data_IF_281301180458
#
_entry.id   IF_281301180458
#
_cell.length_a   1.000
_cell.length_b   1.000
_cell.length_c   1.000
_cell.angle_alpha   90.00
_cell.angle_beta   90.00
_cell.angle_gamma   90.00
#
_symmetry.space_group_name_H-M   'P 1'
#
loop_
_entity.id
_entity.type
_entity.pdbx_description
1 polymer ?
#
# COMPACT_ATOMS: atom_id res chain seq x y z
N UNK A 1 1.15 6.67 -0.38
CA UNK A 1 1.38 5.54 -1.78
C UNK A 1 0.38 4.40 -0.34
N UNK A 2 -0.23 3.59 -1.67
CA UNK A 2 -1.08 2.70 -0.62
C UNK A 2 -0.43 1.01 -1.03
N UNK A 3 -0.40 -0.03 0.07
CA UNK A 3 -0.01 -0.97 -0.09
C UNK A 3 -1.08 -2.16 0.29
N UNK A 4 -1.21 -3.23 -0.49
CA UNK A 4 -1.91 -4.46 -0.67
C UNK A 4 -1.32 -5.44 -1.29
N UNK A 5 -2.00 -6.70 -1.09
CA UNK A 5 -1.46 -8.21 -1.47
C UNK A 5 -0.49 -8.17 -0.41
N UNK A 6 -0.49 -7.98 0.68
CA UNK A 6 0.97 -7.67 1.61
C UNK A 6 0.79 -9.44 2.29
N UNK A 7 2.23 -9.67 2.00
CA UNK A 7 2.03 -11.93 2.23
C UNK A 7 3.11 -11.69 3.80
N UNK A 8 2.59 -12.26 4.63
CA UNK A 8 3.70 -12.70 5.59
C UNK A 8 4.96 -13.11 5.21
N UNK A 9 6.26 -12.23 6.30
CA UNK A 9 7.08 -12.12 5.79
C UNK A 9 7.54 -11.77 5.24
N UNK A 10 7.26 -10.67 4.85
CA UNK A 10 7.48 -9.09 3.86
C UNK A 10 7.43 -8.18 4.89
N UNK A 11 8.57 -7.29 4.95
CA UNK A 11 8.92 -5.93 5.70
C UNK A 11 9.51 -4.84 5.18
N UNK A 12 9.30 -4.11 5.48
CA UNK A 12 9.60 -2.50 4.93
C UNK A 12 10.66 -2.29 6.47
N UNK A 13 11.73 -2.33 6.56
CA UNK A 13 12.51 -2.38 8.26
C UNK A 13 13.53 -1.51 7.50
N UNK A 14 13.04 -0.04 6.84
CA UNK A 14 14.40 0.87 7.14
C UNK A 14 13.06 2.27 6.52
N UNK A 15 14.13 3.34 7.64
CA UNK A 15 13.34 4.89 6.96
C UNK A 15 14.86 5.01 6.96
N UNK A 16 14.56 6.68 5.81
CA UNK A 16 16.05 6.95 5.42
C UNK A 16 16.76 7.77 6.61
N UNK A 17 18.33 7.42 6.85
CA UNK A 17 18.88 8.14 8.00
C UNK A 17 20.30 8.96 7.97
N UNK A 18 20.61 8.92 5.71
CA UNK A 18 21.28 9.57 5.80
C UNK A 18 20.83 11.37 4.96
N UNK A 19 19.60 11.04 4.80
CA UNK A 19 18.54 12.45 4.26
C UNK A 19 17.08 12.09 5.15
N UNK A 20 16.86 13.62 5.44
CA UNK A 20 15.54 14.07 6.21
C UNK A 20 14.75 14.02 5.17
N UNK A 21 13.79 12.69 4.95
CA UNK A 21 12.82 12.58 4.46
C UNK A 21 11.41 13.25 5.37
N UNK A 22 10.41 13.44 4.56
CA UNK A 22 8.86 13.26 5.34
C UNK A 22 8.30 12.02 4.63
N UNK A 23 7.42 11.47 5.14
CA UNK A 23 7.06 10.55 5.14
C UNK A 23 5.37 10.51 5.74
N UNK A 24 4.08 10.47 4.79
CA UNK A 24 3.06 11.02 5.36
C UNK A 24 1.89 10.80 4.50
N UNK A 25 0.86 9.89 5.16
CA UNK A 25 -0.48 9.08 4.20
C UNK A 25 0.04 7.92 3.44
N UNK A 26 0.59 7.11 3.86
CA UNK A 26 0.69 6.07 3.31
C UNK A 26 -0.58 5.26 4.30
N UNK A 27 -1.24 4.23 3.39
CA UNK A 27 -1.96 3.38 3.95
C UNK A 27 -1.70 1.53 3.11
N UNK A 28 -2.01 0.64 4.28
CA UNK A 28 -1.83 -0.49 3.88
C UNK A 28 -3.34 -1.39 4.48
N UNK A 29 -3.28 -2.53 3.61
CA UNK A 29 -4.13 -3.63 3.69
C UNK A 29 -3.43 -4.81 4.14
N UNK A 30 -3.74 -4.85 5.84
CA UNK A 30 -3.23 -5.73 6.76
C UNK A 30 -3.89 -7.15 6.22
N UNK A 31 -3.14 -7.89 6.10
CA UNK A 31 -3.74 -9.40 6.39
C UNK A 31 -4.07 -9.93 7.47
N UNK A 32 -5.30 -10.76 7.37
CA UNK A 32 -6.05 -11.20 8.82
C UNK A 32 -5.33 -11.73 10.02
N UNK A 33 -4.80 -11.57 11.05
CA UNK A 33 -4.20 -12.45 11.57
C UNK A 33 -2.65 -11.61 12.01
N UNK A 34 -2.44 -10.62 11.58
CA UNK A 34 -1.51 -9.94 11.77
C UNK A 34 -1.51 -8.50 11.77
N UNK A 35 -0.74 -7.83 12.08
CA UNK A 35 -0.45 -6.33 12.50
C UNK A 35 0.31 -5.45 12.11
N UNK A 36 -0.28 -4.12 12.12
CA UNK A 36 0.44 -3.26 10.73
C UNK A 36 2.09 -3.22 11.20
N UNK A 37 2.73 -3.71 12.50
CA UNK A 37 4.05 -3.59 12.67
C UNK A 37 5.07 -4.88 12.41
N UNK A 38 3.76 -6.05 12.05
CA UNK A 38 4.70 -7.10 11.47
C UNK A 38 4.94 -6.75 10.02
N UNK A 39 4.39 -6.19 9.37
CA UNK A 39 5.43 -5.41 8.09
C UNK A 39 6.15 -4.18 8.19
N UNK A 40 5.42 -3.18 8.93
CA UNK A 40 6.02 -2.48 8.69
C UNK A 40 7.03 -1.38 10.03
N UNK A 41 8.08 -2.10 10.08
CA UNK A 41 9.19 -2.60 11.07
C UNK A 41 9.86 -0.61 11.31
N UNK A 42 11.19 -0.61 12.53
CA UNK A 42 11.77 0.57 12.45
C UNK A 42 11.45 2.09 12.02
N UNK A 43 9.95 1.73 12.90
CA UNK A 43 9.53 3.77 12.90
C UNK A 43 8.88 4.11 11.46
N UNK A 44 8.73 3.30 10.54
CA UNK A 44 7.69 3.20 8.99
C UNK A 44 6.63 3.21 9.52
N UNK A 45 5.89 2.28 10.06
CA UNK A 45 4.58 2.14 10.85
C UNK A 45 4.39 3.49 11.41
N UNK A 46 4.46 4.34 12.02
CA UNK A 46 4.39 5.95 12.38
C UNK A 46 3.82 6.73 11.32
N UNK A 47 4.28 6.39 10.14
CA UNK A 47 3.91 6.81 8.69
C UNK A 47 2.67 6.53 8.00
N UNK A 48 2.11 4.98 8.49
CA UNK A 48 1.46 3.95 7.48
C UNK A 48 -0.20 3.64 8.37
N UNK A 49 -1.09 3.81 7.77
CA UNK A 49 -2.71 3.42 8.59
C UNK A 49 -2.99 2.10 8.04
N UNK A 50 -3.54 1.33 8.91
CA UNK A 50 -3.98 0.32 8.47
C UNK A 50 -5.82 0.62 7.56
N UNK A 51 -5.90 0.08 6.71
CA UNK A 51 -7.36 0.41 6.07
C UNK A 51 -7.74 -1.12 5.18
N UNK A 52 -9.37 -0.93 5.24
CA UNK A 52 -9.62 -2.07 4.40
C UNK A 52 -9.17 -1.97 3.42
N UNK A 53 -9.80 -3.29 2.64
CA UNK A 53 -9.25 -3.69 1.10
C UNK A 53 -10.05 -2.29 0.52
N UNK A 54 -10.02 -2.26 -0.99
CA UNK A 54 -10.59 -0.96 -1.19
C UNK A 54 -11.01 0.22 -0.47
N UNK A 55 -10.90 0.41 0.67
CA UNK A 55 -10.83 1.75 1.16
C UNK A 55 -9.91 2.69 1.37
N UNK A 56 -8.63 2.40 0.01
CA UNK A 56 -7.69 2.82 0.43
C UNK A 56 -8.02 4.58 -0.58
N UNK A 57 -7.47 6.03 -0.02
CA UNK A 57 -7.77 7.44 -0.09
C UNK A 57 -6.38 7.66 -0.91
N UNK A 58 -5.52 6.93 -0.83
CA UNK A 58 -3.92 7.53 -1.76
C UNK A 58 -4.17 5.64 -2.34
N UNK A 59 -2.90 6.30 -3.59
CA UNK A 59 -2.45 5.24 -4.47
C UNK A 59 -2.70 5.31 -5.75
N UNK A 60 -2.55 4.34 -6.61
CA UNK A 60 -2.58 4.07 -8.14
C UNK A 60 -4.40 4.46 -8.38
N UNK A 61 -5.12 5.39 -9.33
CA UNK A 61 -6.11 5.13 -9.92
C UNK A 61 -6.34 4.59 -10.84
N UNK A 62 -7.08 3.56 -10.72
CA UNK A 62 -7.34 2.65 -11.63
C UNK A 62 -8.20 3.49 -13.25
N UNK A 63 -8.85 3.93 -12.53
CA UNK A 63 -10.10 4.59 -13.32
C UNK A 63 -9.52 5.23 -14.55
N UNK A 64 -8.76 5.75 -14.68
CA UNK A 64 -7.73 6.43 -15.06
C UNK A 64 -7.40 5.73 -16.45
N UNK A 65 -7.22 4.73 -16.97
CA UNK A 65 -7.20 3.73 -17.37
C UNK A 65 -8.46 2.90 -17.85
N UNK A 66 -9.29 3.18 -17.70
CA UNK A 66 -10.57 2.21 -18.00
C UNK A 66 -11.08 3.05 -19.36
N UNK A 67 -11.88 2.32 -20.35
CA UNK A 67 -12.36 2.55 -21.80
C UNK A 67 -11.28 2.23 -22.63
N UNK A 68 -10.12 2.73 -22.50
CA UNK A 68 -8.91 2.86 -23.67
C UNK A 68 -7.67 1.90 -23.57
N UNK A 69 -7.59 1.23 -22.34
CA UNK A 69 -6.51 0.37 -22.41
C UNK A 69 -7.24 -1.12 -21.99
N UNK A 70 -6.04 -1.61 -23.10
CA UNK A 70 -6.48 -3.19 -23.03
C UNK A 70 -6.63 -3.70 -21.62
N UNK A 71 -5.39 -3.38 -21.00
CA UNK A 71 -5.42 -3.88 -19.32
C UNK A 71 -6.60 -3.90 -18.53
N UNK A 72 -7.26 -2.64 -18.79
CA UNK A 72 -8.69 -2.35 -18.67
C UNK A 72 -9.72 -3.57 -18.98
N UNK A 73 -9.63 -3.24 -20.31
CA UNK A 73 -10.92 -3.99 -20.87
C UNK A 73 -10.94 -5.69 -20.64
N UNK A 74 -9.17 -6.07 -20.38
CA UNK A 74 -8.84 -7.37 -20.26
C UNK A 74 -9.65 -7.69 -18.42
N UNK A 75 -10.22 -6.71 -17.95
CA UNK A 75 -10.03 -7.24 -16.28
C UNK A 75 -8.96 -7.13 -15.46
N UNK A 76 -7.68 -6.38 -16.30
CA UNK A 76 -6.48 -6.82 -15.33
C UNK A 76 -6.37 -5.47 -14.29
N UNK A 77 -7.15 -5.03 -13.87
CA UNK A 77 -7.42 -3.99 -13.49
C UNK A 77 -8.06 -4.39 -12.22
N UNK A 78 -9.11 -4.91 -12.34
CA UNK A 78 -9.51 -5.77 -11.32
C UNK A 78 -9.13 -5.74 -9.70
N UNK A 79 -9.18 -5.14 -9.00
CA UNK A 79 -8.97 -5.31 -7.45
C UNK A 79 -7.53 -4.14 -7.06
N UNK A 80 -7.66 -3.25 -7.81
CA UNK A 80 -6.35 -2.07 -7.87
C UNK A 80 -7.61 -1.33 -7.50
#
# INVERSE_FOLDING_TARGET
>A
VYFFGLKAGQDFDSVPTYYNCTFSNMEATIPAGTTLTDFFKDGSSAFTISVNAGANTVGADASAFTGWSWTAVSGSLNGF
#
